data_IF_797895891429
#
_entry.id   IF_797895891429
#
_cell.length_a   1.000
_cell.length_b   1.000
_cell.length_c   1.000
_cell.angle_alpha   90.00
_cell.angle_beta   90.00
_cell.angle_gamma   90.00
#
_symmetry.space_group_name_H-M   'P 1'
#
loop_
_entity.id
_entity.type
_entity.pdbx_description
1 polymer ?
#
# COMPACT_ATOMS: atom_id res chain seq x y z
N UNK A 1 18.31 4.65 -1.63
CA UNK A 1 17.25 3.49 -1.29
C UNK A 1 18.29 2.85 0.17
N UNK A 2 17.56 2.71 1.03
CA UNK A 2 18.35 1.39 1.64
C UNK A 2 17.46 0.49 1.93
N UNK A 3 18.60 -0.40 2.37
CA UNK A 3 17.59 -2.30 2.34
C UNK A 3 18.46 -2.22 4.03
N UNK A 4 17.79 -3.18 4.80
CA UNK A 4 18.41 -3.60 5.93
C UNK A 4 16.91 -4.12 6.71
N UNK A 5 17.69 -5.11 7.54
CA UNK A 5 16.34 -6.29 8.76
C UNK A 5 15.53 -4.95 9.37
N UNK A 6 14.81 -5.97 9.40
CA UNK A 6 13.80 -5.33 10.57
C UNK A 6 14.58 -4.94 11.78
N UNK A 7 16.00 -5.26 12.33
CA UNK A 7 16.15 -4.98 13.57
C UNK A 7 16.99 -4.31 13.26
N UNK A 8 17.54 -3.64 11.81
CA UNK A 8 17.99 -2.30 11.61
C UNK A 8 17.25 -1.13 11.23
N UNK A 9 16.00 -1.08 10.68
CA UNK A 9 15.03 -0.22 10.75
C UNK A 9 14.65 0.13 12.71
N UNK A 10 15.07 -0.81 13.47
CA UNK A 10 14.66 -1.24 14.60
C UNK A 10 15.93 -0.26 15.55
N UNK A 11 17.01 -0.24 14.62
CA UNK A 11 18.33 0.55 15.57
C UNK A 11 18.16 1.81 15.21
N UNK A 12 17.54 2.55 13.94
CA UNK A 12 17.06 3.44 13.65
C UNK A 12 16.04 4.13 14.16
N UNK A 13 15.36 3.26 14.40
CA UNK A 13 14.09 4.26 15.23
C UNK A 13 14.57 4.27 16.58
N UNK A 14 15.03 3.85 17.21
CA UNK A 14 15.73 3.56 18.62
C UNK A 14 16.97 5.07 18.87
N UNK A 15 17.80 5.43 17.88
CA UNK A 15 19.06 6.27 17.48
C UNK A 15 17.84 7.94 17.21
N UNK A 16 17.00 7.72 16.34
CA UNK A 16 16.12 8.85 16.07
C UNK A 16 15.23 9.29 16.84
N UNK A 17 14.57 8.11 17.73
CA UNK A 17 13.81 8.74 19.11
C UNK A 17 12.44 8.36 17.80
N UNK A 18 12.38 7.86 16.71
CA UNK A 18 10.87 7.63 15.86
C UNK A 18 10.65 6.24 16.38
N UNK A 19 8.78 6.24 17.48
CA UNK A 19 8.40 5.59 18.13
C UNK A 19 7.81 4.53 17.01
N UNK A 20 7.22 5.02 15.87
CA UNK A 20 6.27 4.38 14.74
C UNK A 20 6.15 4.66 13.47
N UNK A 21 6.53 3.63 12.43
CA UNK A 21 6.72 3.42 11.40
C UNK A 21 5.09 3.00 10.59
N UNK A 22 5.56 2.18 10.11
CA UNK A 22 4.19 1.69 9.23
C UNK A 22 3.85 0.22 10.46
N UNK A 23 2.61 0.55 11.19
CA UNK A 23 2.06 -0.44 11.98
C UNK A 23 1.75 -1.96 10.96
N UNK A 24 0.56 -1.04 10.21
CA UNK A 24 0.07 -1.86 8.87
C UNK A 24 0.91 -2.93 8.12
N UNK A 25 2.48 -2.11 8.44
CA UNK A 25 2.98 -3.62 7.47
C UNK A 25 3.62 -4.69 8.86
N UNK A 26 3.43 -5.04 9.70
CA UNK A 26 3.59 -6.03 11.00
C UNK A 26 4.73 -5.36 11.97
N UNK A 27 5.44 -4.34 11.64
CA UNK A 27 6.45 -3.91 12.11
C UNK A 27 6.52 -3.35 13.95
N UNK A 28 7.13 -3.42 14.49
CA UNK A 28 7.52 -3.37 16.73
C UNK A 28 7.21 -2.01 16.07
N UNK A 29 6.80 -1.79 17.46
CA UNK A 29 6.93 -0.47 17.56
C UNK A 29 8.15 0.19 18.90
N UNK A 30 8.81 0.98 18.84
CA UNK A 30 9.25 1.33 19.86
C UNK A 30 9.07 1.54 21.23
N UNK A 31 9.68 0.98 22.17
CA UNK A 31 9.49 1.33 23.24
C UNK A 31 10.42 1.90 24.20
N UNK A 32 10.71 3.61 24.20
CA UNK A 32 11.71 4.24 24.58
C UNK A 32 12.19 4.11 25.88
N UNK A 33 11.64 3.20 26.74
CA UNK A 33 12.01 3.00 28.45
C UNK A 33 13.15 1.90 27.87
N UNK A 34 12.85 0.77 27.15
CA UNK A 34 13.52 -0.45 26.95
C UNK A 34 14.59 -0.35 25.43
N UNK A 35 14.02 0.45 24.85
CA UNK A 35 15.04 0.54 23.11
C UNK A 35 15.82 1.96 23.31
N UNK A 36 16.51 1.82 24.13
CA UNK A 36 17.53 2.91 24.12
C UNK A 36 18.38 2.80 22.83
N UNK A 37 19.00 4.27 22.34
CA UNK A 37 20.28 4.50 21.68
C UNK A 37 21.50 3.34 21.76
N UNK A 38 21.66 3.50 22.69
CA UNK A 38 23.06 2.74 23.51
C UNK A 38 22.96 1.11 23.29
N UNK A 39 21.63 0.95 23.70
CA UNK A 39 21.58 -0.72 23.56
C UNK A 39 21.43 -1.09 22.25
N UNK A 40 20.51 0.18 21.62
CA UNK A 40 20.80 -0.65 19.55
C UNK A 40 21.92 -0.52 18.85
N UNK A 41 22.72 0.81 19.31
CA UNK A 41 24.08 0.60 18.33
C UNK A 41 24.68 -0.39 19.08
N UNK A 42 24.51 -1.23 19.68
CA UNK A 42 25.33 -2.48 20.45
C UNK A 42 24.82 -3.71 19.27
N UNK A 43 23.71 -3.81 18.57
CA UNK A 43 23.21 -4.78 18.13
C UNK A 43 23.97 -5.09 16.92
N UNK A 44 24.08 -5.97 16.23
CA UNK A 44 25.00 -6.48 15.28
C UNK A 44 24.75 -5.63 14.08
N UNK A 45 22.67 -5.19 13.73
CA UNK A 45 22.65 -4.82 12.76
C UNK A 45 23.11 -3.13 12.53
N UNK A 46 23.71 -2.70 13.98
CA UNK A 46 24.56 -1.30 13.63
C UNK A 46 26.11 -1.47 12.82
N UNK A 47 26.34 -2.59 12.76
CA UNK A 47 27.59 -2.24 11.92
C UNK A 47 27.35 -2.70 10.36
N UNK A 48 26.23 -3.31 10.40
CA UNK A 48 25.45 -3.54 9.11
C UNK A 48 25.10 -1.81 8.62
N UNK A 49 24.34 -1.25 8.86
CA UNK A 49 23.81 0.27 8.93
C UNK A 49 25.13 1.31 8.69
N UNK A 50 26.17 1.16 9.93
CA UNK A 50 27.52 1.69 9.28
C UNK A 50 28.18 1.49 7.71
N UNK A 51 28.16 -0.01 7.43
CA UNK A 51 28.67 -0.26 6.27
C UNK A 51 27.70 0.40 5.40
N UNK A 52 26.78 0.49 5.45
CA UNK A 52 25.53 0.69 4.67
C UNK A 52 25.42 2.22 4.36
N UNK A 53 26.10 3.07 5.40
CA UNK A 53 26.64 4.30 5.31
C UNK A 53 25.24 5.02 5.83
N UNK A 54 23.95 4.26 6.61
CA UNK A 54 22.96 4.59 7.21
C UNK A 54 23.28 5.07 8.31
N UNK A 55 24.55 4.53 9.70
CA UNK A 55 25.04 5.33 10.41
C UNK A 55 26.54 6.03 10.04
N UNK A 56 26.79 6.51 10.55
CA UNK A 56 28.22 7.63 10.60
C UNK A 56 28.75 6.83 12.02
N UNK A 57 30.50 6.85 11.63
CA UNK A 57 31.12 6.36 12.94
C UNK A 57 31.05 6.72 14.67
N UNK A 58 30.31 7.67 14.79
CA UNK A 58 29.75 8.49 15.91
C UNK A 58 28.16 7.92 15.89
N UNK A 59 27.25 6.61 15.15
CA UNK A 59 26.03 6.20 15.46
C UNK A 59 25.24 7.08 15.08
N UNK A 60 25.28 8.52 14.50
CA UNK A 60 24.53 9.21 14.45
C UNK A 60 23.43 8.85 12.83
N UNK A 61 22.14 8.95 12.63
CA UNK A 61 21.43 8.36 11.61
C UNK A 61 22.15 9.00 9.81
N UNK A 62 21.78 8.91 8.77
CA UNK A 62 21.90 9.73 7.97
C UNK A 62 20.97 10.84 7.75
N UNK A 63 21.02 11.92 7.63
CA UNK A 63 20.31 13.11 7.69
C UNK A 63 19.21 12.84 6.86
N UNK A 64 19.31 12.04 5.30
CA UNK A 64 18.32 11.74 4.70
C UNK A 64 17.52 10.57 4.94
N UNK A 65 18.15 9.75 5.53
CA UNK A 65 17.26 8.55 6.14
C UNK A 65 16.30 8.90 7.34
N UNK A 66 16.76 9.97 8.16
CA UNK A 66 16.12 10.73 9.31
C UNK A 66 15.25 11.46 9.01
N UNK A 67 15.17 12.08 7.56
CA UNK A 67 14.05 12.69 6.78
C UNK A 67 12.87 11.50 6.41
N UNK A 68 13.08 10.91 5.97
CA UNK A 68 12.26 9.50 5.14
C UNK A 68 11.91 8.74 6.54
N UNK A 69 12.16 8.84 7.70
CA UNK A 69 11.67 7.96 9.07
C UNK A 69 11.17 9.07 9.68
N UNK A 70 11.05 10.39 10.16
CA UNK A 70 10.00 11.53 9.96
C UNK A 70 8.68 11.33 9.41
N UNK A 71 9.16 11.41 7.68
CA UNK A 71 7.58 11.22 7.00
C UNK A 71 6.85 9.74 7.58
N UNK A 72 7.78 8.63 7.73
CA UNK A 72 6.84 7.94 8.43
C UNK A 72 5.87 8.14 9.20
N UNK A 73 6.54 8.56 10.20
CA UNK A 73 6.22 9.10 11.68
C UNK A 73 4.80 9.82 11.72
N UNK A 74 5.14 10.93 10.95
CA UNK A 74 3.89 12.29 10.97
C UNK A 74 3.44 11.98 9.57
N UNK A 75 3.19 10.94 9.11
CA UNK A 75 2.27 11.01 7.88
C UNK A 75 0.97 11.55 7.91
N UNK A 76 0.66 12.10 6.98
CA UNK A 76 -0.55 12.57 6.54
C UNK A 76 -1.30 11.31 6.22
N UNK A 77 -1.41 10.65 5.27
CA UNK A 77 -1.46 9.92 4.05
C UNK A 77 -0.80 8.45 4.25
N UNK A 78 -1.39 7.45 4.22
CA UNK A 78 -0.78 5.70 3.67
C UNK A 78 -1.78 5.42 2.73
N UNK A 79 -0.86 4.79 1.67
CA UNK A 79 -1.45 3.53 1.07
C UNK A 79 -0.93 1.92 1.13
N UNK A 80 -1.22 1.63 2.16
CA UNK A 80 -1.24 -0.25 2.28
C UNK A 80 -1.20 -0.88 0.81
N UNK A 81 -0.41 -1.65 0.14
CA UNK A 81 0.18 -2.29 -0.85
C UNK A 81 0.34 -3.80 -0.18
N UNK A 82 -0.54 -4.85 -0.15
CA UNK A 82 -0.19 -6.30 -0.20
C UNK A 82 -0.37 -6.87 -1.24
N UNK A 83 0.61 -7.82 -1.68
CA UNK A 83 1.03 -8.25 -2.73
C UNK A 83 1.50 -9.94 -2.63
N UNK A 84 0.74 -10.69 -2.80
CA UNK A 84 0.66 -12.10 -3.04
C UNK A 84 1.23 -12.70 -4.10
N UNK A 85 2.39 -13.06 -4.86
CA UNK A 85 2.48 -14.00 -6.16
C UNK A 85 2.42 -15.06 -5.55
N UNK A 86 1.99 -16.48 -6.85
CA UNK A 86 2.07 -17.63 -6.08
C UNK A 86 3.21 -18.13 -6.27
N UNK A 87 3.59 -18.67 -5.66
CA UNK A 87 5.35 -19.21 -5.04
C UNK A 87 5.92 -18.52 -4.37
N UNK A 88 5.69 -17.12 -3.89
CA UNK A 88 6.38 -16.29 -3.47
C UNK A 88 5.83 -15.81 -2.06
N UNK A 89 6.83 -15.57 -0.86
CA UNK A 89 6.60 -15.12 0.19
C UNK A 89 5.25 -13.58 0.56
N UNK A 90 4.69 -13.44 0.67
CA UNK A 90 3.86 -12.36 0.60
C UNK A 90 4.47 -11.32 1.51
N UNK A 91 4.87 -9.82 0.70
CA UNK A 91 5.52 -8.79 0.45
C UNK A 91 4.48 -7.51 0.89
N UNK A 92 4.45 -6.65 1.97
CA UNK A 92 3.54 -5.48 2.04
C UNK A 92 4.27 -4.01 2.25
N UNK A 93 3.81 -3.22 1.79
CA UNK A 93 4.49 -2.07 1.20
C UNK A 93 3.38 -0.47 1.57
N UNK A 94 3.97 0.49 2.14
CA UNK A 94 3.11 1.45 2.73
C UNK A 94 4.07 2.53 2.04
N UNK A 95 3.26 3.10 1.09
CA UNK A 95 3.43 4.34 0.23
C UNK A 95 3.03 5.85 1.12
N UNK A 96 3.79 6.47 2.31
CA UNK A 96 3.49 7.84 3.06
C UNK A 96 3.57 9.06 2.35
N UNK A 97 2.78 9.88 2.67
CA UNK A 97 2.90 11.21 2.46
C UNK A 97 3.03 11.90 3.65
N UNK A 98 3.98 13.13 3.96
CA UNK A 98 3.92 13.88 5.12
C UNK A 98 3.96 15.36 4.68
N UNK A 99 2.93 16.12 4.39
CA UNK A 99 2.90 17.67 3.70
C UNK A 99 3.28 17.44 2.21
N UNK A 100 4.26 17.44 1.50
CA UNK A 100 4.74 17.12 0.19
C UNK A 100 5.76 16.39 -0.20
N UNK A 101 6.08 15.92 1.09
CA UNK A 101 7.42 14.63 0.70
C UNK A 101 6.47 13.34 1.01
N UNK A 102 6.93 12.75 -0.31
CA UNK A 102 6.41 10.66 -0.35
C UNK A 102 7.76 10.04 -0.26
N UNK A 103 7.61 8.73 0.92
CA UNK A 103 8.13 7.88 1.29
C UNK A 103 7.56 6.50 1.08
N UNK A 104 8.37 5.48 0.82
CA UNK A 104 7.93 4.51 0.73
C UNK A 104 8.72 3.24 1.68
N UNK A 105 7.88 2.86 2.48
CA UNK A 105 8.72 1.60 3.18
C UNK A 105 8.00 0.42 2.92
N UNK A 106 8.97 -0.56 2.52
CA UNK A 106 8.62 -2.45 2.08
C UNK A 106 9.09 -3.20 3.02
N UNK A 107 8.37 -4.22 3.18
CA UNK A 107 8.63 -5.37 4.09
C UNK A 107 8.43 -6.81 3.28
N UNK A 108 9.42 -7.08 3.04
CA UNK A 108 9.99 -8.74 2.84
C UNK A 108 9.98 -9.79 3.65
N UNK A 109 9.18 -10.17 4.38
CA UNK A 109 9.93 -11.02 5.53
C UNK A 109 10.17 -10.63 6.79
N UNK A 110 12.11 -10.88 6.94
CA UNK A 110 12.58 -9.85 7.90
C UNK A 110 13.20 -9.03 7.43
N UNK A 111 13.49 -8.84 5.56
CA UNK A 111 13.80 -7.75 4.83
C UNK A 111 13.40 -5.92 4.85
N UNK A 112 13.29 -4.87 5.01
CA UNK A 112 12.98 -3.80 5.13
C UNK A 112 13.90 -3.41 4.01
N UNK A 113 12.65 -2.40 3.27
CA UNK A 113 13.42 -1.39 2.27
C UNK A 113 12.77 0.16 2.13
N UNK A 114 13.52 1.08 2.49
CA UNK A 114 13.29 2.66 3.13
C UNK A 114 13.59 3.82 1.58
N UNK A 115 12.77 4.06 1.32
CA UNK A 115 13.18 4.90 0.01
C UNK A 115 12.21 6.31 -0.13
N UNK A 116 13.00 7.55 -0.77
CA UNK A 116 11.63 8.36 -1.29
C UNK A 116 11.15 8.15 -2.40
N UNK A 117 10.10 8.57 -2.69
CA UNK A 117 9.18 8.34 -3.68
C UNK A 117 9.20 10.07 -4.80
N UNK A 118 9.34 10.73 -3.94
CA UNK A 118 9.67 11.73 -4.51
C UNK A 118 8.83 13.45 -3.32
N UNK A 119 8.35 14.40 -3.86
CA UNK A 119 7.91 15.34 -3.63
C UNK A 119 6.49 15.83 -4.74
N UNK A 120 5.62 16.11 -3.96
CA UNK A 120 4.69 16.92 -5.05
C UNK A 120 3.79 18.08 -3.72
N UNK A 121 3.29 18.93 -4.91
CA UNK A 121 2.52 19.97 -4.54
C UNK A 121 1.60 20.54 -5.11
N UNK A 122 1.14 19.40 -5.64
CA UNK A 122 -0.79 19.19 -6.58
C UNK A 122 -0.61 18.26 -6.76
N UNK A 123 -2.38 17.81 -6.78
CA UNK A 123 -2.99 16.19 -7.23
C UNK A 123 -2.25 15.73 -8.32
N UNK A 124 -2.05 16.36 -9.20
CA UNK A 124 -1.33 15.43 -10.41
C UNK A 124 -0.35 15.06 -10.30
N UNK A 125 0.64 15.94 -9.21
CA UNK A 125 2.23 15.09 -9.38
C UNK A 125 2.21 14.39 -8.47
N UNK A 126 1.02 14.54 -7.42
CA UNK A 126 0.79 13.33 -6.09
C UNK A 126 0.26 11.98 -6.66
N UNK A 127 -0.72 12.50 -7.70
CA UNK A 127 -1.04 11.06 -8.35
C UNK A 127 -0.24 10.37 -8.97
N UNK A 128 1.24 11.20 -9.71
CA UNK A 128 2.02 10.29 -10.68
C UNK A 128 3.05 9.65 -9.86
N UNK A 129 3.38 10.37 -8.80
CA UNK A 129 4.36 9.64 -7.53
C UNK A 129 3.57 8.46 -7.08
N UNK A 130 2.30 8.16 -6.56
CA UNK A 130 1.31 7.19 -6.18
C UNK A 130 1.44 5.90 -6.98
N UNK A 131 0.94 6.68 -8.50
CA UNK A 131 0.86 5.56 -9.70
C UNK A 131 2.18 4.81 -9.92
N UNK A 132 3.07 5.77 -10.06
CA UNK A 132 4.26 5.14 -10.66
C UNK A 132 5.06 4.34 -9.17
N UNK A 133 4.83 4.41 -7.93
CA UNK A 133 4.97 3.19 -7.23
C UNK A 133 4.09 2.34 -6.85
N UNK A 134 2.93 2.10 -7.24
CA UNK A 134 2.22 1.19 -7.62
C UNK A 134 2.73 0.50 -8.76
N UNK A 135 2.77 0.25 -9.63
CA UNK A 135 3.52 0.35 -10.76
C UNK A 135 4.99 -0.49 -10.87
N UNK A 136 5.82 0.27 -9.73
CA UNK A 136 6.65 -0.33 -9.38
C UNK A 136 6.51 -1.35 -9.00
N UNK A 137 5.95 -1.57 -7.80
CA UNK A 137 5.38 -2.46 -6.77
C UNK A 137 4.84 -3.56 -7.38
N UNK A 138 3.73 -3.14 -8.00
CA UNK A 138 2.99 -4.66 -8.57
C UNK A 138 3.99 -5.32 -9.99
N UNK A 139 5.47 -4.38 -10.55
CA UNK A 139 6.20 -5.28 -11.74
C UNK A 139 5.50 -5.13 -13.01
N UNK A 140 5.83 -5.03 -14.18
CA UNK A 140 5.83 -4.96 -15.49
C UNK A 140 4.66 -6.27 -15.81
N UNK A 141 3.71 -5.62 -16.50
CA UNK A 141 2.54 -6.78 -17.12
C UNK A 141 1.59 -5.79 -18.22
N UNK A 142 0.99 -6.39 -19.04
CA UNK A 142 0.31 -5.92 -19.94
C UNK A 142 -1.50 -5.91 -19.93
N UNK A 143 -1.72 -5.09 -19.92
CA UNK A 143 -3.39 -4.86 -19.69
C UNK A 143 -4.13 -6.03 -20.10
N UNK A 144 -4.83 -6.53 -19.45
CA UNK A 144 -5.53 -7.71 -19.74
C UNK A 144 -6.85 -7.17 -21.14
N UNK A 145 -7.40 -8.51 -22.47
CA UNK A 145 -8.05 -7.30 -23.26
C UNK A 145 -9.33 -7.70 -23.14
N UNK A 146 -9.63 -7.06 -21.56
CA UNK A 146 -11.53 -7.21 -21.27
C UNK A 146 -12.04 -6.14 -21.28
N UNK A 147 -13.45 -6.05 -22.12
CA UNK A 147 -14.59 -4.80 -21.49
C UNK A 147 -14.80 -4.51 -19.77
N UNK A 148 -14.75 -3.72 -19.35
CA UNK A 148 -15.11 -3.53 -17.87
C UNK A 148 -16.20 -4.45 -17.87
N UNK A 149 -16.00 -5.12 -16.55
CA UNK A 149 -17.65 -6.21 -15.71
C UNK A 149 -17.86 -4.88 -14.38
N UNK A 150 -18.92 -5.17 -14.38
CA UNK A 150 -19.65 -4.53 -13.11
C UNK A 150 -20.46 -5.68 -12.75
N UNK A 151 -19.84 -5.94 -11.30
CA UNK A 151 -20.94 -7.09 -10.41
C UNK A 151 -21.31 -6.08 -9.22
N UNK A 152 -22.96 -6.75 -8.98
CA UNK A 152 -23.29 -6.12 -7.80
C UNK A 152 -22.22 -6.79 -6.46
N UNK A 153 -21.98 -6.26 -5.47
CA UNK A 153 -21.20 -6.56 -4.47
C UNK A 153 -21.89 -7.19 -3.28
N UNK A 154 -23.06 -6.85 -2.91
CA UNK A 154 -23.68 -7.42 -1.67
C UNK A 154 -24.36 -9.00 -2.75
N UNK A 155 -24.86 -9.19 -3.92
CA UNK A 155 -25.21 -9.96 -4.42
C UNK A 155 -24.09 -11.17 -4.96
N UNK A 156 -22.97 -10.66 -5.05
CA UNK A 156 -21.67 -11.50 -5.35
C UNK A 156 -21.06 -12.34 -4.10
N UNK A 157 -21.28 -11.40 -3.01
CA UNK A 157 -20.48 -11.67 -1.31
C UNK A 157 -21.96 -13.19 -0.90
N UNK A 158 -23.12 -12.48 -1.23
CA UNK A 158 -24.72 -13.21 -0.89
C UNK A 158 -24.27 -14.93 -1.64
N UNK A 159 -24.00 -14.70 -3.03
CA UNK A 159 -24.01 -16.16 -3.96
C UNK A 159 -22.54 -16.57 -4.03
N UNK A 160 -21.47 -16.26 -3.33
CA UNK A 160 -20.03 -16.76 -3.70
C UNK A 160 -18.89 -17.26 -2.23
N UNK A 161 -19.45 -18.21 -2.44
CA UNK A 161 -18.80 -18.83 -0.89
C UNK A 161 -17.34 -19.90 -1.31
N UNK A 162 -16.97 -20.57 -2.81
CA UNK A 162 -16.23 -20.68 -2.98
C UNK A 162 -16.18 -20.94 -4.85
N UNK A 163 -15.35 -21.76 -5.49
CA UNK A 163 -15.01 -21.42 -7.08
C UNK A 163 -16.50 -21.99 -7.83
N UNK A 164 -16.61 -22.80 -7.30
CA UNK A 164 -17.83 -23.42 -8.20
C UNK A 164 -19.12 -22.48 -8.36
N UNK A 165 -19.56 -21.88 -6.80
CA UNK A 165 -20.84 -21.14 -6.67
C UNK A 165 -20.18 -19.20 -7.26
N UNK A 166 -18.57 -19.28 -7.52
CA UNK A 166 -18.43 -18.15 -8.07
C UNK A 166 -18.46 -18.41 -9.84
N UNK A 167 -18.17 -19.43 -10.55
CA UNK A 167 -18.57 -19.89 -11.60
C UNK A 167 -19.88 -19.36 -12.23
N UNK A 168 -20.90 -20.23 -11.43
CA UNK A 168 -22.28 -20.30 -11.27
C UNK A 168 -22.52 -18.37 -11.02
N UNK A 169 -22.32 -17.96 -10.76
CA UNK A 169 -23.04 -16.85 -10.12
C UNK A 169 -22.86 -16.00 -11.29
N UNK A 170 -21.28 -15.85 -12.10
CA UNK A 170 -21.17 -15.08 -13.35
C UNK A 170 -21.34 -16.05 -14.49
N UNK A 171 -21.90 -17.02 -14.55
CA UNK A 171 -22.64 -17.29 -15.70
C UNK A 171 -23.99 -16.61 -15.76
N UNK A 172 -24.83 -16.51 -14.51
CA UNK A 172 -25.91 -15.78 -14.40
C UNK A 172 -25.90 -14.63 -15.20
N UNK A 173 -24.31 -13.30 -15.07
CA UNK A 173 -24.28 -11.78 -15.10
C UNK A 173 -23.99 -12.18 -16.84
N UNK A 174 -23.93 -12.72 -17.53
CA UNK A 174 -24.22 -13.20 -18.87
C UNK A 174 -22.87 -12.00 -19.65
N UNK A 175 -21.82 -12.46 -18.75
CA UNK A 175 -20.33 -12.31 -18.97
C UNK A 175 -20.38 -13.22 -20.96
N UNK A 176 -19.97 -13.20 -21.57
CA UNK A 176 -18.31 -14.23 -22.85
C UNK A 176 -17.19 -14.77 -21.88
N UNK A 177 -17.18 -15.72 -22.49
CA UNK A 177 -16.21 -16.33 -22.31
C UNK A 177 -14.78 -16.19 -21.71
N UNK A 178 -14.50 -15.07 -22.79
CA UNK A 178 -13.42 -14.53 -22.51
C UNK A 178 -13.84 -13.69 -20.88
N UNK A 179 -14.20 -12.86 -21.01
CA UNK A 179 -14.63 -12.31 -19.62
C UNK A 179 -14.75 -13.40 -18.15
N UNK A 180 -15.44 -14.38 -18.46
CA UNK A 180 -15.91 -15.64 -17.49
C UNK A 180 -14.66 -16.46 -17.13
N UNK A 181 -13.73 -16.27 -18.20
CA UNK A 181 -12.34 -17.23 -17.87
C UNK A 181 -11.33 -15.86 -17.43
N UNK A 182 -11.26 -15.02 -17.54
CA UNK A 182 -10.83 -14.00 -17.06
C UNK A 182 -11.22 -13.80 -15.39
N UNK A 183 -12.03 -13.58 -14.93
CA UNK A 183 -12.85 -13.41 -13.69
C UNK A 183 -12.26 -14.64 -12.86
N UNK A 184 -12.73 -15.78 -13.66
CA UNK A 184 -12.55 -17.16 -12.37
C UNK A 184 -10.78 -17.17 -12.83
N UNK A 185 -9.74 -16.95 -13.67
CA UNK A 185 -8.45 -17.02 -13.24
C UNK A 185 -7.90 -15.78 -12.42
N UNK A 186 -8.67 -14.41 -12.35
CA UNK A 186 -7.95 -13.15 -11.25
C UNK A 186 -8.78 -13.83 -10.13
N UNK A 187 -9.65 -14.74 -9.94
CA UNK A 187 -10.06 -15.21 -8.36
C UNK A 187 -9.36 -16.20 -8.19
N UNK A 188 -8.42 -16.98 -8.37
CA UNK A 188 -7.60 -18.16 -8.25
C UNK A 188 -6.29 -17.43 -7.78
N UNK A 189 -5.58 -17.47 -6.78
CA UNK A 189 -4.62 -16.97 -6.08
C UNK A 189 -3.37 -17.72 -6.21
N UNK A 190 -4.06 -19.11 -6.80
CA UNK A 190 -2.32 -20.22 -6.98
C UNK A 190 -2.26 -20.19 -8.29
N UNK A 191 -2.83 -18.84 -9.00
CA UNK A 191 -2.74 -18.82 -10.52
C UNK A 191 -2.19 -17.36 -11.09
N UNK A 192 -2.75 -16.42 -9.86
CA UNK A 192 -2.88 -14.51 -9.85
C UNK A 192 -1.69 -14.60 -9.28
N UNK A 193 -1.21 -13.52 -9.63
CA UNK A 193 -0.58 -12.73 -8.08
C UNK A 193 -1.81 -11.23 -8.34
N UNK A 194 -1.75 -11.06 -6.76
CA UNK A 194 -2.56 -9.87 -6.32
C UNK A 194 -1.36 -8.83 -5.28
N UNK A 195 -2.10 -7.64 -6.05
CA UNK A 195 -1.98 -6.27 -5.06
C UNK A 195 -2.70 -6.35 -4.54
N UNK A 196 -3.21 -5.69 -3.19
CA UNK A 196 -4.83 -5.27 -2.71
C UNK A 196 -4.07 -4.26 -1.98
N UNK A 197 -4.90 -2.81 -2.39
CA UNK A 197 -4.92 -1.49 -1.69
C UNK A 197 -5.50 -0.92 -1.05
N UNK A 198 -4.96 -0.46 0.15
CA UNK A 198 -5.96 -0.03 0.80
C UNK A 198 -5.61 1.39 1.77
N UNK A 199 -6.46 2.56 1.50
CA UNK A 199 -5.90 4.23 2.16
C UNK A 199 -6.08 4.35 3.04
N UNK A 200 -5.15 4.91 3.83
CA UNK A 200 -5.07 5.26 5.53
C UNK A 200 -4.98 6.76 5.48
N UNK A 201 -6.01 7.40 6.39
CA UNK A 201 -5.45 8.57 6.90
C UNK A 201 -5.08 9.17 8.15
N UNK A 202 -4.06 9.90 8.89
CA UNK A 202 -4.20 9.85 10.17
C UNK A 202 -4.69 11.06 10.40
N UNK A 203 -4.76 11.55 11.66
CA UNK A 203 -5.67 13.31 12.27
C UNK A 203 -7.07 13.09 11.87
N UNK A 204 -7.72 11.87 11.77
CA UNK A 204 -9.23 11.92 11.82
C UNK A 204 -9.58 11.93 13.39
N UNK A 205 -10.41 13.00 13.60
CA UNK A 205 -11.21 12.73 14.81
C UNK A 205 -10.97 14.04 15.31
N UNK A 206 -11.76 14.27 16.87
CA UNK A 206 -11.20 15.35 18.08
C UNK A 206 -9.90 15.20 18.63
N UNK A 207 -9.03 16.24 18.45
CA UNK A 207 -7.81 16.40 18.66
C UNK A 207 -7.21 15.26 20.07
N UNK A 208 -7.72 15.00 20.61
CA UNK A 208 -7.23 13.73 21.94
C UNK A 208 -6.93 12.50 21.64
N UNK A 209 -7.40 12.16 20.46
CA UNK A 209 -6.91 10.69 19.93
C UNK A 209 -7.63 10.87 18.43
N UNK A 210 -5.84 11.25 17.85
CA UNK A 210 -5.40 11.03 16.51
C UNK A 210 -5.09 9.69 16.03
N UNK A 211 -6.70 9.57 15.19
CA UNK A 211 -7.43 7.95 14.65
C UNK A 211 -6.79 8.22 13.68
N UNK A 212 -6.21 6.69 13.03
CA UNK A 212 -6.17 6.46 11.86
C UNK A 212 -7.15 6.14 11.32
N UNK A 213 -7.90 6.88 9.87
CA UNK A 213 -8.95 6.56 9.72
C UNK A 213 -8.43 5.36 8.37
N UNK A 214 -8.91 4.54 8.20
CA UNK A 214 -8.67 3.27 7.42
C UNK A 214 -10.15 3.51 6.24
N UNK A 215 -9.49 3.54 4.72
CA UNK A 215 -10.37 3.52 3.76
C UNK A 215 -11.74 2.09 3.99
N UNK A 216 -13.15 2.65 3.74
CA UNK A 216 -14.16 1.62 3.51
C UNK A 216 -13.99 0.56 2.37
N UNK A 217 -12.56 0.74 1.80
CA UNK A 217 -12.87 0.00 0.11
C UNK A 217 -11.44 -0.50 -0.04
N UNK A 218 -10.97 -0.86 -1.19
CA UNK A 218 -9.62 -1.68 -1.98
C UNK A 218 -9.63 -1.13 -2.96
N UNK A 219 -8.52 -1.33 -3.65
CA UNK A 219 -8.33 -1.52 -4.85
C UNK A 219 -7.50 -2.88 -4.83
N UNK A 220 -7.80 -3.95 -5.77
CA UNK A 220 -6.89 -4.36 -6.60
C UNK A 220 -6.52 -4.80 -7.59
N UNK A 221 -4.83 -5.01 -7.79
CA UNK A 221 -4.12 -4.97 -9.18
C UNK A 221 -4.36 -6.85 -9.10
N UNK A 222 -4.51 -7.52 -10.36
CA UNK A 222 -4.08 -8.92 -10.37
C UNK A 222 -3.46 -9.02 -11.69
N UNK A 223 -2.77 -9.82 -11.29
CA UNK A 223 -2.10 -10.34 -12.95
C UNK A 223 -1.99 -11.84 -13.07
N UNK A 224 -2.76 -11.87 -14.35
CA UNK A 224 -3.19 -13.50 -14.51
C UNK A 224 -2.37 -13.52 -15.76
N UNK A 225 -2.07 -14.82 -16.35
CA UNK A 225 -1.67 -15.15 -17.55
C UNK A 225 -2.62 -14.56 -18.87
N UNK A 226 -3.83 -14.27 -18.71
CA UNK A 226 -3.98 -13.18 -19.54
C UNK A 226 -3.64 -11.86 -19.49
N UNK A 227 -3.23 -11.59 -19.03
CA UNK A 227 -2.84 -9.84 -18.50
C UNK A 227 -3.48 -9.40 -17.00
N UNK A 228 -2.91 -8.09 -17.19
CA UNK A 228 -3.30 -7.13 -15.77
C UNK A 228 -4.73 -6.42 -15.86
N UNK A 229 -5.17 -7.15 -14.78
CA UNK A 229 -6.77 -6.62 -14.10
C UNK A 229 -6.75 -5.51 -13.11
N UNK A 230 -7.23 -4.15 -13.12
CA UNK A 230 -7.54 -3.80 -11.67
C UNK A 230 -9.29 -3.78 -11.63
N UNK A 231 -9.70 -3.88 -10.21
CA UNK A 231 -10.47 -4.16 -9.59
C UNK A 231 -11.23 -3.14 -8.57
N UNK A 232 -12.05 -2.31 -8.55
CA UNK A 232 -12.70 -1.33 -7.87
C UNK A 232 -13.53 -1.55 -6.88
N UNK A 233 -14.43 -0.91 -6.06
CA UNK A 233 -15.34 -1.02 -5.49
C UNK A 233 -15.76 0.88 -5.67
N UNK A 234 -16.95 0.33 -6.33
CA UNK A 234 -17.74 2.06 -6.56
C UNK A 234 -19.31 1.84 -6.06
N UNK A 235 -18.90 2.98 -5.56
CA UNK A 235 -20.67 3.13 -4.55
C UNK A 235 -21.52 4.05 -5.79
N UNK A 236 -22.90 3.32 -6.24
CA UNK A 236 -23.42 4.45 -6.76
C UNK A 236 -24.89 3.99 -6.38
N UNK A 237 -25.87 5.17 -6.67
CA UNK A 237 -27.13 4.84 -6.18
C UNK A 237 -27.24 4.29 -4.91
N UNK A 238 -26.62 4.07 -3.69
CA UNK A 238 -26.78 3.65 -2.42
C UNK A 238 -26.19 2.38 -2.43
N UNK A 239 -25.84 1.67 -3.64
CA UNK A 239 -25.14 -0.10 -3.99
C UNK A 239 -23.62 0.10 -4.61
N UNK A 240 -23.39 -0.42 -3.67
CA UNK A 240 -21.30 -0.90 -3.88
C UNK A 240 -21.58 -1.98 -5.21
N UNK A 241 -20.51 -1.56 -6.25
CA UNK A 241 -20.47 -2.51 -7.14
C UNK A 241 -18.66 -2.77 -7.06
N UNK A 242 -18.24 -4.05 -7.35
CA UNK A 242 -17.19 -4.15 -7.92
C UNK A 242 -16.89 -3.87 -9.73
N UNK A 243 -16.07 -2.99 -9.80
CA UNK A 243 -15.83 -3.26 -11.45
C UNK A 243 -14.30 -3.33 -11.60
N UNK A 244 -14.34 -4.60 -12.49
CA UNK A 244 -13.01 -4.80 -13.09
C UNK A 244 -12.69 -4.54 -14.71
N UNK A 245 -11.48 -3.54 -14.77
CA UNK A 245 -11.12 -3.28 -16.24
C UNK A 245 -9.61 -3.77 -16.23
N UNK A 246 -9.45 -3.51 -17.71
CA UNK A 246 -8.00 -3.77 -18.29
C UNK A 246 -7.26 -3.25 -16.82
N UNK A 247 -6.18 -3.57 -16.66
CA UNK A 247 -5.09 -2.52 -15.71
C UNK A 247 -4.32 -2.10 -16.45
N UNK A 248 -4.91 -1.36 -17.06
CA UNK A 248 -3.92 -0.11 -17.59
C UNK A 248 -2.86 0.72 -16.58
N UNK A 249 -2.60 1.46 -16.72
CA UNK A 249 -2.12 3.17 -16.02
C UNK A 249 -3.11 3.81 -15.62
N UNK A 250 -3.95 4.06 -16.65
CA UNK A 250 -5.39 4.97 -16.63
C UNK A 250 -6.14 4.41 -15.86
N UNK A 251 -6.30 2.97 -15.65
CA UNK A 251 -7.59 2.29 -15.10
C UNK A 251 -7.36 2.44 -13.27
N UNK A 252 -5.56 1.81 -13.46
CA UNK A 252 -5.49 2.00 -11.68
C UNK A 252 -5.20 3.09 -11.11
N UNK A 253 -4.72 4.69 -12.08
CA UNK A 253 -4.34 5.65 -11.70
C UNK A 253 -6.08 5.94 -10.97
N UNK A 254 -7.22 6.18 -11.69
CA UNK A 254 -8.35 6.53 -11.78
C UNK A 254 -8.94 5.70 -10.64
N UNK A 255 -8.62 4.30 -10.30
CA UNK A 255 -9.45 3.52 -9.13
C UNK A 255 -8.43 3.85 -8.01
N UNK A 256 -7.40 4.14 -8.04
CA UNK A 256 -6.86 4.45 -6.70
C UNK A 256 -6.95 5.85 -6.35
N UNK A 257 -7.16 6.95 -7.26
CA UNK A 257 -7.68 8.22 -7.14
C UNK A 257 -8.62 8.55 -6.22
N UNK A 258 -9.56 7.64 -6.72
CA UNK A 258 -10.72 7.14 -6.55
C UNK A 258 -10.76 6.51 -4.73
N UNK A 259 -10.01 5.39 -4.43
CA UNK A 259 -9.56 4.60 -3.10
C UNK A 259 -9.43 5.93 -2.32
N UNK A 260 -8.22 6.86 -2.87
CA UNK A 260 -8.16 8.25 -2.00
C UNK A 260 -8.85 9.24 -1.33
N UNK A 261 -10.13 9.95 -2.66
CA UNK A 261 -10.19 10.48 -2.06
C UNK A 261 -12.03 10.05 -1.33
N UNK A 262 -12.06 9.08 -1.04
CA UNK A 262 -13.03 8.21 -0.10
C UNK A 262 -12.45 8.62 1.46
N UNK A 263 -11.47 8.72 1.66
CA UNK A 263 -10.93 9.39 3.18
C UNK A 263 -11.26 10.79 3.61
N UNK A 264 -11.39 10.84 5.05
CA UNK A 264 -11.92 11.93 4.95
C UNK A 264 -11.74 13.28 4.54
N UNK A 265 -10.24 13.75 4.45
CA UNK A 265 -9.69 14.61 3.33
C UNK A 265 -10.78 14.94 1.75
N UNK A 266 -10.97 14.04 1.87
CA UNK A 266 -11.93 14.09 0.32
C UNK A 266 -11.07 14.11 -0.89
N UNK A 267 -11.69 15.42 -1.51
CA UNK A 267 -10.63 16.30 -2.73
C UNK A 267 -9.28 16.97 -2.36
N UNK A 268 -9.21 17.23 -1.17
CA UNK A 268 -8.12 18.17 -0.62
C UNK A 268 -7.35 17.03 0.25
N UNK A 269 -7.11 15.99 -0.32
CA UNK A 269 -6.28 14.58 0.30
C UNK A 269 -4.89 15.25 -0.01
N UNK A 270 -4.36 15.63 -1.16
CA UNK A 270 -3.07 15.96 -1.25
C UNK A 270 -2.37 17.18 -0.84
N UNK A 271 -3.09 18.14 -0.24
CA UNK A 271 -2.50 18.99 0.59
C UNK A 271 -2.80 18.87 2.16
N UNK A 272 -4.05 18.23 2.47
CA UNK A 272 -4.09 18.09 4.29
C UNK A 272 -3.14 17.94 4.66
N UNK A 273 -3.19 17.96 5.92
CA UNK A 273 -2.65 18.40 7.02
C UNK A 273 -3.00 17.41 8.37
N UNK A 274 -2.52 16.71 9.11
CA UNK A 274 -2.94 16.62 10.20
C UNK A 274 -2.40 17.91 11.35
N UNK A 275 -3.39 18.28 12.33
CA UNK A 275 -3.30 19.11 13.66
C UNK A 275 -2.14 18.34 14.24
N UNK A 276 -1.52 19.22 14.60
CA UNK A 276 -0.51 18.41 15.87
C UNK A 276 -0.41 19.61 17.01
#
# INVERSE_FOLDING_TARGET
MLTTTVDGLWVLQAVTGIEQTCPELGLRPLLPRLDTPERALRHPAAAELVAAGALDEAGNVDPMIREWLTVLLRRDLGLLVMIAVPGREPSRASICRFATWWVVLERHDQLVRLYPAGTASSEAAASEIVVGQIERLCGVAEAAPLRPITLDTEQLLASVHDTASLRAFLLEQRLDADQLQTVLTAADSARSAHANIVALQAGVGPDELARVAVGDSSVSIVDTPGGRVCIESVVSGQRRYQILSPGSRSDIGGAVQRLIRRLPAGDEWYSYRRVV
#
